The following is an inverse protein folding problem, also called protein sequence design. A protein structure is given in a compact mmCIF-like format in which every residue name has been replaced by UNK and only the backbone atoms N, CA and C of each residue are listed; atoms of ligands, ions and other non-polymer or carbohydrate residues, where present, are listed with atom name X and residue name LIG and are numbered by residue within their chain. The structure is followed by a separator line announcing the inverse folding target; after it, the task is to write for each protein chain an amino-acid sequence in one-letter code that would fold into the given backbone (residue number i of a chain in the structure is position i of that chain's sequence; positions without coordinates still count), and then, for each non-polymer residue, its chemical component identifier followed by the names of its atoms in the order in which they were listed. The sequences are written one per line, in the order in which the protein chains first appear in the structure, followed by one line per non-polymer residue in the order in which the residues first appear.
data_IF_625942917637
#
_entry.id   IF_625942917637
#
_cell.length_a   1.000
_cell.length_b   1.000
_cell.length_c   1.000
_cell.angle_alpha   90.00
_cell.angle_beta   90.00
_cell.angle_gamma   90.00
#
_symmetry.space_group_name_H-M   'P 1'
#
loop_
_entity.id
_entity.type
_entity.pdbx_description
1 polymer ?
#
# COMPACT_ATOMS: atom_id res chain seq x y z
N UNK A 1 -30.55 -13.06 11.06
CA UNK A 1 -29.85 -13.50 13.13
C UNK A 1 -28.63 -14.59 12.88
N UNK A 2 -28.75 -15.57 11.79
CA UNK A 2 -27.70 -16.70 12.00
C UNK A 2 -26.43 -16.13 11.20
N UNK A 3 -26.63 -15.97 10.15
CA UNK A 3 -25.66 -14.32 9.52
C UNK A 3 -24.81 -13.41 9.82
N UNK A 4 -25.26 -12.41 10.68
CA UNK A 4 -24.41 -11.44 11.58
C UNK A 4 -24.22 -12.19 12.96
N UNK A 5 -24.40 -13.35 13.05
CA UNK A 5 -23.70 -14.13 14.52
C UNK A 5 -22.83 -14.28 13.62
N UNK A 6 -22.99 -15.24 12.09
CA UNK A 6 -21.64 -15.56 11.52
C UNK A 6 -20.44 -14.81 11.43
N UNK A 7 -20.72 -13.81 10.99
CA UNK A 7 -19.94 -12.31 10.66
C UNK A 7 -19.39 -12.11 12.06
N UNK A 8 -19.91 -11.44 12.87
CA UNK A 8 -19.20 -11.22 14.37
C UNK A 8 -18.60 -12.22 14.35
N UNK A 9 -19.16 -13.56 15.11
CA UNK A 9 -17.79 -14.77 15.28
C UNK A 9 -15.83 -14.57 14.48
N UNK A 10 -16.49 -14.69 13.44
CA UNK A 10 -15.63 -14.56 12.09
C UNK A 10 -14.66 -13.39 12.38
N UNK A 11 -15.16 -12.09 12.73
CA UNK A 11 -14.53 -11.03 12.73
C UNK A 11 -13.91 -10.72 13.87
N UNK A 12 -14.15 -11.76 15.00
CA UNK A 12 -13.74 -11.14 16.19
C UNK A 12 -12.90 -12.53 16.52
N UNK A 13 -12.77 -14.48 15.80
CA UNK A 13 -12.06 -14.76 15.46
C UNK A 13 -10.53 -13.75 15.19
N UNK A 14 -10.75 -13.47 14.14
CA UNK A 14 -9.75 -12.67 13.06
C UNK A 14 -8.90 -11.70 14.02
N UNK A 15 -9.84 -11.07 15.02
CA UNK A 15 -9.02 -10.10 15.63
C UNK A 15 -8.38 -10.71 16.72
N UNK A 16 -8.73 -11.88 17.42
CA UNK A 16 -7.75 -12.17 18.17
C UNK A 16 -6.63 -12.77 17.78
N UNK A 17 -6.62 -13.46 16.40
CA UNK A 17 -5.64 -13.87 16.02
C UNK A 17 -4.29 -13.10 15.51
N UNK A 18 -4.72 -12.11 14.75
CA UNK A 18 -4.63 -10.79 14.77
C UNK A 18 -3.41 -10.06 16.18
N UNK A 19 -3.92 -10.63 17.47
CA UNK A 19 -3.72 -10.26 18.52
C UNK A 19 -2.27 -11.03 18.85
N UNK A 20 -2.61 -12.70 18.48
CA UNK A 20 -1.63 -13.78 18.75
C UNK A 20 -0.74 -13.48 18.10
N UNK A 21 -0.99 -13.09 16.95
CA UNK A 21 0.30 -13.49 15.91
C UNK A 21 1.13 -11.66 15.68
N UNK A 22 0.81 -10.93 17.39
CA UNK A 22 2.09 -9.80 17.08
C UNK A 22 1.14 -8.52 15.77
N UNK A 23 0.14 -8.32 15.59
CA UNK A 23 -0.12 -7.72 14.54
C UNK A 23 0.19 -6.13 14.40
N UNK A 24 -0.10 -5.74 16.01
CA UNK A 24 0.47 -4.47 16.00
C UNK A 24 1.69 -4.35 15.98
N UNK A 25 2.51 -4.98 16.42
CA UNK A 25 4.12 -4.68 16.41
C UNK A 25 4.72 -5.22 14.52
N UNK A 26 3.72 -6.07 13.89
CA UNK A 26 4.40 -6.18 12.60
C UNK A 26 3.83 -4.59 12.02
N UNK A 27 2.82 -3.88 11.89
CA UNK A 27 2.28 -3.39 11.47
C UNK A 27 3.05 -2.12 11.66
N UNK A 28 3.67 -2.28 13.25
CA UNK A 28 4.84 -0.37 13.11
C UNK A 28 5.64 -0.70 12.58
N UNK A 29 6.30 -2.01 12.45
CA UNK A 29 7.52 -2.00 11.19
C UNK A 29 7.12 -1.85 9.98
N UNK A 30 6.08 -2.13 9.18
CA UNK A 30 5.64 -1.58 8.13
C UNK A 30 5.46 -0.55 8.20
N UNK A 31 4.76 0.17 8.63
CA UNK A 31 4.49 1.88 8.67
C UNK A 31 6.02 2.48 8.62
N UNK A 32 7.00 1.91 9.41
CA UNK A 32 8.01 2.54 9.53
C UNK A 32 9.30 2.15 8.86
N UNK A 33 9.13 1.18 8.03
CA UNK A 33 9.75 0.74 7.16
C UNK A 33 9.62 1.35 5.68
N UNK A 34 7.73 1.95 5.10
CA UNK A 34 7.00 2.42 4.35
C UNK A 34 7.65 4.18 4.60
N UNK A 35 7.68 4.77 5.62
CA UNK A 35 8.10 5.67 6.02
C UNK A 35 9.69 5.87 5.55
N UNK A 36 10.32 5.17 6.17
CA UNK A 36 11.95 5.35 6.01
C UNK A 36 12.67 4.85 4.22
N UNK A 37 11.63 4.47 3.81
CA UNK A 37 11.81 4.59 2.14
C UNK A 37 10.91 5.82 1.61
N UNK A 38 9.99 6.23 1.95
CA UNK A 38 9.28 7.43 1.32
C UNK A 38 10.59 8.51 1.02
N UNK A 39 11.90 8.96 1.77
CA UNK A 39 12.45 10.20 1.17
C UNK A 39 13.22 9.58 0.49
N UNK A 40 14.08 8.58 0.51
CA UNK A 40 15.16 8.30 -0.19
C UNK A 40 14.58 7.73 -1.58
N UNK A 41 13.03 7.63 -1.99
CA UNK A 41 11.80 7.24 -2.91
C UNK A 41 11.88 8.53 -4.01
N UNK A 42 11.48 9.90 -3.13
CA UNK A 42 11.61 11.16 -3.20
C UNK A 42 12.99 11.63 -4.07
N UNK A 43 13.70 11.34 -3.37
CA UNK A 43 15.23 11.99 -3.78
C UNK A 43 15.18 11.36 -5.16
N UNK A 44 15.03 9.82 -5.49
CA UNK A 44 15.19 9.14 -7.31
C UNK A 44 14.14 9.98 -8.09
N UNK A 45 12.28 10.02 -7.58
CA UNK A 45 11.71 10.41 -8.46
C UNK A 45 12.18 12.03 -8.93
N UNK A 46 12.82 12.91 -7.77
CA UNK A 46 13.19 14.02 -7.92
C UNK A 46 14.88 14.21 -9.25
N UNK A 47 15.24 13.36 -8.85
CA UNK A 47 16.36 13.31 -9.31
C UNK A 47 16.17 12.45 -11.38
N UNK A 48 15.19 11.80 -11.09
CA UNK A 48 14.87 11.49 -12.64
C UNK A 48 13.85 12.29 -13.17
N UNK A 49 13.63 13.43 -12.72
CA UNK A 49 12.47 14.58 -13.18
C UNK A 49 13.53 15.80 -14.02
N UNK A 50 14.49 15.68 -13.10
CA UNK A 50 15.77 16.62 -13.39
C UNK A 50 16.60 16.03 -14.77
N UNK A 51 16.55 14.77 -15.14
CA UNK A 51 16.81 14.12 -15.99
C UNK A 51 16.16 14.36 -17.08
N UNK A 52 15.12 14.39 -17.23
CA UNK A 52 13.82 14.60 -18.13
C UNK A 52 13.49 15.99 -18.02
N UNK A 53 14.59 17.21 -17.77
CA UNK A 53 14.55 18.72 -18.30
C UNK A 53 13.69 19.33 -17.62
N UNK A 54 12.72 19.11 -16.79
CA UNK A 54 11.29 19.83 -15.90
C UNK A 54 11.53 19.55 -14.25
N UNK A 55 11.95 20.61 -13.70
CA UNK A 55 11.91 20.42 -12.07
C UNK A 55 10.16 20.20 -11.84
N UNK A 56 8.82 21.16 -12.61
CA UNK A 56 8.00 20.88 -12.80
C UNK A 56 7.00 20.17 -12.91
N UNK A 57 7.74 18.68 -13.44
CA UNK A 57 7.31 17.66 -13.53
C UNK A 57 7.60 16.35 -12.22
N UNK A 58 8.63 16.74 -11.61
CA UNK A 58 8.99 16.30 -10.25
C UNK A 58 7.83 17.16 -9.28
N UNK A 59 7.83 17.99 -8.92
CA UNK A 59 6.59 19.11 -8.05
C UNK A 59 5.54 18.30 -7.96
N UNK A 60 5.04 18.11 -9.66
CA UNK A 60 3.56 17.58 -9.67
C UNK A 60 3.24 16.29 -9.85
N UNK A 61 4.51 14.92 -9.56
CA UNK A 61 4.42 13.72 -9.35
C UNK A 61 4.68 13.68 -7.73
N UNK A 62 5.15 14.44 -7.18
CA UNK A 62 5.54 14.16 -5.65
C UNK A 62 4.11 15.27 -5.16
N UNK A 63 3.08 15.75 -5.45
CA UNK A 63 2.02 16.34 -5.48
C UNK A 63 0.76 15.13 -5.46
N UNK A 64 1.11 14.16 -6.39
CA UNK A 64 -0.04 13.47 -6.94
C UNK A 64 0.58 12.37 -6.11
N UNK A 65 1.31 11.98 -5.73
CA UNK A 65 2.10 10.71 -4.86
C UNK A 65 0.95 11.07 -3.10
N UNK A 66 1.13 12.57 -2.94
CA UNK A 66 0.59 13.05 -2.20
C UNK A 66 -0.77 12.90 -2.20
N UNK A 67 -1.79 12.99 -3.03
CA UNK A 67 -2.97 12.80 -3.44
C UNK A 67 -3.65 11.88 -2.88
N UNK A 68 -2.86 10.53 -3.25
CA UNK A 68 -3.43 9.24 -2.55
C UNK A 68 -3.60 9.19 -0.96
N UNK A 69 -3.08 10.33 -0.35
CA UNK A 69 -3.07 10.39 1.58
C UNK A 69 -4.47 11.31 1.62
N UNK A 70 -4.67 11.22 3.07
CA UNK A 70 -5.74 12.01 3.44
C UNK A 70 -5.03 13.89 3.32
N UNK A 71 -5.58 14.92 3.26
CA UNK A 71 -5.36 16.15 2.65
C UNK A 71 -4.46 16.34 3.77
N UNK A 72 -4.87 16.46 4.72
CA UNK A 72 -3.95 17.42 6.25
C UNK A 72 -2.44 16.05 6.00
N UNK A 73 -2.55 15.12 6.28
CA UNK A 73 -1.63 14.46 5.77
C UNK A 73 -0.27 14.70 4.64
N UNK A 74 -0.77 14.96 3.83
CA UNK A 74 -0.37 15.49 2.41
C UNK A 74 0.06 17.13 3.19
N UNK A 75 -0.44 17.74 3.30
CA UNK A 75 -0.21 19.07 3.73
C UNK A 75 0.74 18.99 4.86
N UNK A 76 1.53 18.18 6.17
CA UNK A 76 1.72 18.01 6.98
C UNK A 76 3.75 17.64 6.48
N UNK A 77 3.16 16.75 5.16
CA UNK A 77 4.72 16.38 4.35
C UNK A 77 5.24 17.22 3.54
N UNK A 78 4.33 18.28 3.07
CA UNK A 78 4.70 19.12 1.77
C UNK A 78 5.74 19.84 1.68
N UNK A 79 6.26 20.77 3.38
CA UNK A 79 7.17 21.31 3.42
C UNK A 79 8.66 20.70 3.03
N UNK A 80 8.32 19.33 3.49
CA UNK A 80 9.71 18.73 3.49
C UNK A 80 10.02 17.36 2.92
N UNK A 81 9.34 17.27 1.69
CA UNK A 81 8.89 17.12 0.50
C UNK A 81 9.87 18.35 -0.17
N UNK A 82 9.10 19.27 -0.06
CA UNK A 82 9.74 20.33 -0.90
C UNK A 82 10.99 20.56 -0.80
N UNK A 83 11.57 20.44 0.32
CA UNK A 83 12.99 20.93 0.68
C UNK A 83 13.98 19.73 -0.14
N UNK A 84 13.26 18.29 0.25
CA UNK A 84 14.27 17.46 -0.24
C UNK A 84 14.08 17.68 -2.02
N UNK A 85 13.25 18.42 -2.80
CA UNK A 85 13.03 18.68 -4.18
C UNK A 85 13.58 19.42 -4.68
N UNK A 86 14.03 20.79 -3.66
CA UNK A 86 14.70 21.78 -4.28
C UNK A 86 16.21 21.50 -4.32
N UNK A 87 16.36 20.98 -3.18
CA UNK A 87 17.56 20.39 -3.46
C UNK A 87 18.51 19.18 -4.17
N UNK A 88 19.05 20.00 -4.95
CA UNK A 88 19.92 19.27 -6.52
C UNK A 88 21.05 18.24 -5.83
N UNK A 89 20.69 17.20 -5.73
CA UNK A 89 21.88 16.35 -5.63
C UNK A 89 22.54 14.97 -6.56
N UNK A 90 23.06 15.68 -7.57
CA UNK A 90 23.53 14.58 -8.43
C UNK A 90 24.01 12.90 -8.19
N UNK A 91 24.15 13.05 -6.51
CA UNK A 91 25.32 11.76 -6.00
C UNK A 91 24.78 10.86 -5.59
N UNK A 92 23.54 11.70 -4.84
CA UNK A 92 22.45 11.31 -3.86
C UNK A 92 21.40 10.00 -4.89
N UNK A 93 21.53 10.09 -6.55
CA UNK A 93 20.41 9.22 -6.86
C UNK A 93 20.91 7.49 -6.81
N UNK A 94 22.07 7.39 -6.41
CA UNK A 94 22.15 5.51 -6.06
C UNK A 94 22.79 5.64 -5.28
N UNK A 95 22.50 6.32 -4.12
CA UNK A 95 22.45 6.18 -2.89
C UNK A 95 20.89 5.91 -2.02
N UNK A 96 20.08 7.17 -2.75
CA UNK A 96 19.11 7.11 -2.81
C UNK A 96 18.25 5.88 -2.99
N UNK A 97 18.25 5.62 -4.11
CA UNK A 97 17.71 4.24 -4.98
C UNK A 97 17.67 3.12 -3.86
N UNK A 98 19.03 2.86 -3.66
CA UNK A 98 19.64 1.67 -2.91
C UNK A 98 19.27 1.79 -1.31
N UNK A 99 18.78 2.63 -1.00
CA UNK A 99 18.02 3.24 0.69
C UNK A 99 16.95 2.99 0.31
N UNK A 100 15.87 3.08 -0.95
CA UNK A 100 14.70 3.49 -1.50
C UNK A 100 14.12 2.04 -1.23
N UNK A 101 14.98 1.00 -2.54
CA UNK A 101 14.64 -0.09 -2.40
C UNK A 101 14.57 -1.25 -0.84
N UNK A 102 15.88 -0.65 -0.59
CA UNK A 102 16.29 -1.66 0.66
C UNK A 102 15.04 -1.30 1.70
N UNK A 103 14.71 0.39 2.33
CA UNK A 103 13.82 -0.19 2.93
C UNK A 103 12.00 -0.26 2.64
N UNK A 104 11.63 -0.20 1.63
CA UNK A 104 10.61 -0.78 0.89
C UNK A 104 10.86 -2.51 1.06
N UNK A 105 11.58 -2.47 0.66
CA UNK A 105 11.39 -4.13 0.10
C UNK A 105 11.67 -4.78 2.10
N UNK A 106 12.25 -4.13 2.95
CA UNK A 106 11.74 -4.51 4.06
C UNK A 106 10.15 -4.46 4.52
N UNK A 107 9.71 -3.31 4.50
CA UNK A 107 7.99 -3.67 4.63
C UNK A 107 7.79 -4.45 3.85
N UNK A 108 7.77 -4.88 2.59
CA UNK A 108 7.27 -6.47 1.75
C UNK A 108 7.49 -7.28 2.58
N UNK A 109 8.74 -7.52 3.01
CA UNK A 109 9.00 -8.56 3.92
C UNK A 109 7.82 -9.01 5.23
N UNK A 110 8.17 -7.80 5.90
CA UNK A 110 6.87 -7.55 6.91
C UNK A 110 5.79 -7.82 6.56
N UNK A 111 5.15 -7.60 5.53
CA UNK A 111 3.87 -8.00 4.82
C UNK A 111 3.55 -9.80 4.57
N UNK A 112 4.79 -9.97 3.94
CA UNK A 112 4.94 -11.65 4.33
C UNK A 112 4.85 -12.20 5.36
N UNK A 113 5.34 -12.09 6.40
CA UNK A 113 5.54 -12.41 7.64
C UNK A 113 4.38 -12.30 8.39
N UNK A 114 3.71 -11.14 8.40
CA UNK A 114 2.32 -11.23 8.30
C UNK A 114 1.24 -12.26 8.24
N UNK A 115 1.28 -11.76 6.82
CA UNK A 115 0.50 -13.06 6.05
C UNK A 115 0.53 -14.44 6.21
N UNK A 116 1.88 -14.55 6.43
CA UNK A 116 2.44 -16.37 6.28
C UNK A 116 1.63 -16.86 8.18
N UNK A 117 2.17 -15.49 9.07
CA UNK A 117 1.61 -16.02 10.33
C UNK A 117 -0.17 -16.41 10.42
N UNK A 118 -0.72 -15.30 9.73
CA UNK A 118 -2.25 -15.46 9.41
C UNK A 118 -3.14 -16.85 9.16
N UNK A 119 -2.18 -17.16 7.76
CA UNK A 119 -2.55 -18.26 7.33
C UNK A 119 -1.77 -19.66 8.05
N UNK A 120 -1.34 -19.31 8.86
CA UNK A 120 -0.48 -20.49 9.88
C UNK A 120 0.23 -21.26 8.91
N UNK A 121 1.43 -20.70 7.84
CA UNK A 121 2.03 -21.30 7.30
C UNK A 121 3.11 -21.10 7.21
N UNK A 122 4.26 -22.14 7.61
CA UNK A 122 5.51 -22.39 7.55
C UNK A 122 6.38 -21.84 6.53
N UNK A 123 6.87 -21.18 5.70
CA UNK A 123 7.90 -20.25 4.75
C UNK A 123 9.18 -21.68 4.23
N UNK A 124 9.03 -22.12 3.62
CA UNK A 124 9.91 -22.96 2.87
C UNK A 124 11.03 -22.76 1.90
N UNK A 125 10.91 -21.29 1.49
CA UNK A 125 12.04 -20.78 0.41
C UNK A 125 13.07 -20.24 1.42
N UNK A 126 13.95 -19.99 0.63
CA UNK A 126 15.57 -19.96 1.64
C UNK A 126 16.22 -18.62 1.83
N UNK A 127 15.86 -17.84 2.79
CA UNK A 127 16.17 -15.73 3.10
C UNK A 127 16.54 -15.37 1.52
N UNK A 128 18.01 -15.70 0.94
CA UNK A 128 17.83 -14.82 -0.34
C UNK A 128 17.10 -14.92 -1.38
N UNK A 129 16.01 -15.68 -1.44
CA UNK A 129 14.94 -16.10 -2.52
C UNK A 129 14.27 -15.23 -2.00
N UNK A 130 13.57 -15.36 -0.82
CA UNK A 130 12.49 -14.33 -0.20
C UNK A 130 13.14 -13.15 -0.10
N UNK A 131 13.88 -12.45 0.02
CA UNK A 131 14.81 -10.85 -0.36
C UNK A 131 14.81 -10.38 -1.29
N UNK A 132 15.23 -11.84 -2.62
CA UNK A 132 15.16 -11.18 -3.85
C UNK A 132 13.67 -11.15 -4.37
N UNK A 133 12.74 -11.69 -4.29
CA UNK A 133 11.22 -11.38 -4.18
C UNK A 133 11.03 -10.23 -3.56
N UNK A 134 11.20 -10.10 -2.17
CA UNK A 134 10.79 -8.78 -1.93
C UNK A 134 11.39 -7.47 -2.74
N UNK A 135 12.63 -7.78 -2.96
CA UNK A 135 13.34 -6.48 -4.03
C UNK A 135 12.23 -6.42 -5.14
N UNK A 136 12.02 -7.52 -5.75
CA UNK A 136 11.34 -7.79 -6.97
C UNK A 136 9.77 -6.98 -6.85
N UNK A 137 8.97 -7.76 -6.15
CA UNK A 137 7.58 -6.90 -5.31
C UNK A 137 8.05 -5.30 -5.22
N UNK A 138 8.99 -4.73 -4.91
CA UNK A 138 9.35 -3.30 -4.42
C UNK A 138 9.49 -2.95 -5.82
N UNK A 139 10.43 -3.36 -6.68
CA UNK A 139 10.45 -2.56 -7.97
C UNK A 139 9.55 -2.48 -8.99
N UNK A 140 8.34 -3.36 -8.64
CA UNK A 140 7.00 -3.35 -9.63
C UNK A 140 6.19 -2.56 -8.93
N UNK A 141 5.94 -2.08 -7.47
CA UNK A 141 5.60 -1.35 -6.80
C UNK A 141 5.88 -0.38 -7.53
N UNK A 142 7.28 -0.18 -7.44
CA UNK A 142 7.68 1.70 -7.55
C UNK A 142 7.70 1.66 -9.11
N UNK A 143 7.74 1.28 -9.95
CA UNK A 143 7.53 1.43 -11.44
C UNK A 143 6.02 1.42 -11.59
N UNK A 144 5.21 0.54 -11.19
CA UNK A 144 3.83 0.84 -11.04
C UNK A 144 3.23 1.93 -10.45
N UNK A 145 3.83 2.70 -9.69
CA UNK A 145 3.50 4.21 -8.81
C UNK A 145 3.87 5.18 -9.85
N UNK A 146 4.77 5.18 -10.40
CA UNK A 146 5.82 6.15 -11.33
C UNK A 146 5.02 6.14 -12.85
N UNK A 147 4.33 4.66 -13.27
CA UNK A 147 3.53 4.82 -14.35
C UNK A 147 2.36 5.18 -13.70
N UNK A 148 1.80 5.15 -12.70
CA UNK A 148 0.25 6.36 -12.46
C UNK A 148 0.48 7.43 -12.46
N UNK A 149 1.82 7.99 -12.23
CA UNK A 149 1.97 9.23 -11.61
C UNK A 149 2.43 9.95 -12.70
N UNK A 150 2.95 9.48 -14.07
CA UNK A 150 3.09 9.74 -15.50
C UNK A 150 1.45 9.61 -16.05
N UNK A 151 1.02 8.78 -15.89
CA UNK A 151 -0.60 8.61 -16.54
C UNK A 151 -1.40 9.74 -15.81
N UNK A 152 -1.29 10.10 -14.37
CA UNK A 152 -2.18 10.98 -13.84
C UNK A 152 -1.85 12.39 -14.28
N UNK A 153 -0.56 12.47 -14.39
CA UNK A 153 0.23 14.06 -14.88
C UNK A 153 0.07 14.39 -16.18
N UNK A 154 0.60 13.56 -17.20
CA UNK A 154 0.50 13.47 -18.58
C UNK A 154 -0.94 13.30 -18.94
N UNK A 155 -1.78 12.61 -18.73
CA UNK A 155 -3.34 12.28 -19.06
C UNK A 155 -4.07 13.84 -19.31
N UNK A 156 -3.98 14.76 -18.28
CA UNK A 156 -4.23 16.26 -18.37
C UNK A 156 -3.41 16.88 -19.17
N UNK A 157 -2.33 17.15 -19.61
CA UNK A 157 -1.86 17.57 -20.53
C UNK A 157 -1.50 17.04 -22.08
N UNK A 158 -2.11 15.72 -22.28
CA UNK A 158 -2.08 15.44 -23.64
C UNK A 158 -3.58 15.67 -23.54
N UNK A 159 -5.06 15.85 -22.69
CA UNK A 159 -5.83 16.01 -23.10
C UNK A 159 -6.14 17.49 -23.59
N UNK A 160 -5.47 18.46 -22.95
CA UNK A 160 -4.17 19.96 -23.02
C UNK A 160 -4.55 19.93 -24.93
N UNK A 161 -3.76 19.19 -24.95
CA UNK A 161 -2.56 19.47 -26.43
C UNK A 161 -3.94 18.66 -27.09
N UNK A 162 -4.67 17.62 -27.09
CA UNK A 162 -5.92 17.46 -27.87
C UNK A 162 -6.82 18.20 -27.91
N UNK A 163 -7.45 18.78 -26.98
CA UNK A 163 -8.53 20.35 -26.89
C UNK A 163 -8.00 21.44 -28.16
N UNK A 164 -7.15 21.27 -28.20
CA UNK A 164 -6.72 22.51 -29.19
C UNK A 164 -6.56 21.81 -30.63
N UNK A 165 -6.19 20.77 -30.83
CA UNK A 165 -6.59 20.03 -31.98
C UNK A 165 -7.39 18.96 -32.60
N UNK A 166 -8.66 18.55 -31.79
CA UNK A 166 -9.65 17.80 -31.99
C UNK A 166 -10.63 18.33 -30.86
N UNK A 167 -10.59 19.61 -30.83
CA UNK A 167 -11.88 20.35 -29.34
C UNK A 167 -13.15 19.40 -29.50
N UNK A 168 -13.34 19.36 -30.56
CA UNK A 168 -15.18 18.56 -30.30
C UNK A 168 -15.22 17.18 -29.78
N UNK A 169 -14.08 16.50 -29.89
CA UNK A 169 -13.91 15.06 -29.74
C UNK A 169 -13.23 14.94 -27.79
N UNK A 170 -12.96 15.86 -27.37
CA UNK A 170 -12.53 16.07 -25.91
C UNK A 170 -13.45 16.73 -25.36
N UNK A 171 -14.15 17.66 -25.51
CA UNK A 171 -15.33 17.86 -24.94
C UNK A 171 -16.23 17.25 -24.97
N UNK A 172 -16.14 16.37 -25.57
CA UNK A 172 -17.72 15.36 -25.84
C UNK A 172 -17.21 14.10 -24.77
N UNK A 173 -15.82 14.00 -24.49
CA UNK A 173 -15.43 12.70 -23.65
C UNK A 173 -14.45 12.87 -22.76
N UNK A 174 -14.82 14.18 -21.98
CA UNK A 174 -13.82 14.59 -20.44
C UNK A 174 -14.98 13.33 -19.70
N UNK A 175 -16.05 13.29 -19.38
CA UNK A 175 -16.72 12.38 -18.75
C UNK A 175 -15.65 10.94 -18.37
N UNK A 176 -16.11 10.53 -19.79
CA UNK A 176 -15.46 9.11 -20.30
C UNK A 176 -13.70 9.21 -19.99
N UNK A 177 -12.99 10.02 -19.75
CA UNK A 177 -11.09 10.45 -19.68
C UNK A 177 -11.28 9.82 -18.00
N UNK A 178 -12.01 10.64 -17.50
CA UNK A 178 -12.02 10.85 -15.51
C UNK A 178 -12.48 9.54 -15.30
N UNK A 179 -13.62 9.06 -15.46
CA UNK A 179 -14.28 7.73 -15.21
C UNK A 179 -13.07 6.61 -15.30
N UNK A 180 -12.24 6.77 -16.82
CA UNK A 180 -11.43 6.03 -17.16
C UNK A 180 -10.45 5.73 -16.43
N UNK A 181 -9.67 7.31 -15.72
CA UNK A 181 -8.64 7.43 -15.25
C UNK A 181 -8.90 6.78 -13.92
N UNK A 182 -9.98 7.14 -13.11
CA UNK A 182 -10.38 6.79 -11.56
C UNK A 182 -10.50 5.24 -11.40
N UNK A 183 -10.91 4.22 -12.41
CA UNK A 183 -11.52 3.08 -12.66
C UNK A 183 -9.92 2.28 -13.03
N UNK A 184 -9.01 2.77 -13.69
CA UNK A 184 -7.40 1.93 -13.71
C UNK A 184 -6.63 2.09 -12.76
N UNK A 185 -6.59 3.32 -11.61
CA UNK A 185 -6.47 3.49 -10.38
C UNK A 185 -6.80 2.58 -9.72
N UNK A 186 -8.25 2.36 -9.32
CA UNK A 186 -8.92 1.45 -8.72
C UNK A 186 -8.88 0.12 -8.93
N UNK A 187 -8.22 -0.22 -9.75
CA UNK A 187 -8.13 -1.49 -10.43
C UNK A 187 -6.89 -2.05 -10.25
N UNK A 188 -5.80 -0.90 -10.42
CA UNK A 188 -4.35 -1.28 -10.39
C UNK A 188 -4.40 -1.67 -8.66
N UNK A 189 -4.74 -0.77 -7.96
CA UNK A 189 -4.87 -0.98 -6.21
C UNK A 189 -5.15 -2.37 -5.60
N UNK A 190 -6.63 -2.84 -6.46
CA UNK A 190 -7.07 -3.95 -6.45
C UNK A 190 -6.17 -5.43 -7.21
N UNK A 191 -5.59 -5.11 -7.90
CA UNK A 191 -4.62 -5.81 -8.73
C UNK A 191 -3.10 -6.42 -7.72
N UNK A 192 -3.02 -4.87 -7.31
CA UNK A 192 -1.68 -5.03 -6.10
C UNK A 192 -2.30 -6.12 -5.30
N UNK A 193 -3.47 -5.61 -4.05
CA UNK A 193 -3.73 -6.09 -3.02
C UNK A 193 -4.42 -7.92 -3.53
N UNK A 194 -4.42 -7.98 -4.52
CA UNK A 194 -4.89 -9.68 -5.02
C UNK A 194 -3.50 -10.38 -5.27
N UNK A 195 -2.52 -9.32 -5.76
CA UNK A 195 -1.05 -10.18 -5.84
C UNK A 195 -0.41 -10.18 -4.42
N UNK A 196 -0.43 -8.99 -3.54
CA UNK A 196 0.18 -9.46 -1.92
C UNK A 196 -0.45 -10.43 -1.03
N UNK A 197 -2.00 -10.76 -1.51
CA UNK A 197 -2.88 -11.80 -0.53
C UNK A 197 -2.52 -12.74 -1.13
N UNK A 198 -2.24 -13.14 -2.21
CA UNK A 198 -1.80 -14.27 -3.06
C UNK A 198 -1.05 -14.87 -3.50
N UNK A 199 -0.05 -14.09 -3.91
CA UNK A 199 1.56 -14.64 -4.02
C UNK A 199 2.41 -14.40 -2.91
N UNK A 200 2.43 -13.17 -2.40
CA UNK A 200 3.67 -13.19 -1.24
C UNK A 200 3.73 -14.03 -0.12
N UNK A 201 2.72 -14.50 0.62
CA UNK A 201 2.59 -15.59 1.90
C UNK A 201 3.01 -17.33 1.02
N UNK A 202 3.52 -18.02 1.73
CA UNK A 202 3.55 -18.83 1.20
C UNK A 202 2.32 -19.70 0.83
N UNK A 203 2.30 -20.90 0.15
CA UNK A 203 1.33 -21.53 0.05
C UNK A 203 -0.16 -20.62 -0.82
N UNK A 204 -0.72 -21.51 -2.15
CA UNK A 204 -1.75 -21.18 -3.16
C UNK A 204 -3.26 -20.60 -2.39
N UNK A 205 -3.51 -19.92 -2.82
CA UNK A 205 -5.05 -19.42 -2.32
C UNK A 205 -5.59 -19.27 -3.39
N UNK A 206 -7.36 -19.73 -3.23
CA UNK A 206 -8.47 -19.33 -4.33
C UNK A 206 -8.62 -17.76 -4.06
N UNK A 207 -8.75 -17.37 -5.60
CA UNK A 207 -9.41 -15.87 -5.51
C UNK A 207 -10.38 -15.79 -4.60
N UNK A 208 -11.29 -16.67 -4.50
CA UNK A 208 -12.93 -16.34 -3.75
C UNK A 208 -12.50 -16.59 -2.18
N UNK A 209 -11.28 -17.09 -1.99
CA UNK A 209 -10.40 -17.40 -0.42
C UNK A 209 -10.03 -15.62 0.04
N UNK A 210 -9.55 -15.32 -0.86
CA UNK A 210 -8.83 -13.31 -0.01
C UNK A 210 -9.27 -12.61 -0.46
N UNK A 211 -10.91 -12.45 -1.37
CA UNK A 211 -11.57 -11.44 -2.04
C UNK A 211 -12.24 -10.95 -0.78
N UNK A 212 -12.31 -11.32 0.53
CA UNK A 212 -13.47 -10.75 1.44
C UNK A 212 -12.43 -10.24 2.82
N UNK A 213 -11.50 -9.90 2.73
CA UNK A 213 -9.54 -9.67 3.00
C UNK A 213 -9.76 -8.24 2.55
N UNK A 214 -9.55 -8.52 0.98
CA UNK A 214 -9.20 -7.54 -0.48
C UNK A 214 -10.55 -6.46 0.14
N UNK A 215 -11.51 -6.49 0.07
CA UNK A 215 -12.50 -5.88 0.13
C UNK A 215 -12.74 -5.13 1.33
N UNK A 216 -12.53 -6.00 3.00
CA UNK A 216 -12.10 -5.36 4.05
C UNK A 216 -11.09 -4.32 3.85
N UNK A 217 -9.99 -4.56 3.46
CA UNK A 217 -8.84 -3.63 3.30
C UNK A 217 -9.11 -2.60 2.55
N UNK A 218 -9.72 -2.24 1.34
CA UNK A 218 -10.02 -1.17 0.85
C UNK A 218 -11.32 -0.02 1.42
N UNK A 219 -12.19 -0.97 1.58
CA UNK A 219 -13.19 -0.09 2.45
C UNK A 219 -12.60 0.38 4.09
N UNK A 220 -12.03 -0.49 4.59
CA UNK A 220 -11.67 0.18 5.69
C UNK A 220 -10.21 1.17 5.64
N UNK A 221 -9.65 1.12 4.95
CA UNK A 221 -8.65 1.93 4.22
C UNK A 221 -9.31 3.13 4.46
N UNK A 222 -10.29 3.34 3.69
CA UNK A 222 -10.71 4.57 3.16
C UNK A 222 -11.46 5.39 3.88
N UNK A 223 -12.27 4.73 4.64
CA UNK A 223 -13.15 4.57 6.19
C UNK A 223 -12.06 5.59 6.67
N UNK A 224 -10.97 4.43 7.32
CA UNK A 224 -9.40 5.16 7.92
C UNK A 224 -8.85 6.64 7.34
N UNK A 225 -9.10 6.63 6.13
CA UNK A 225 -8.26 7.39 5.60
C UNK A 225 -9.63 8.88 5.81
N UNK A 226 -10.65 8.73 5.70
CA UNK A 226 -11.64 9.53 6.09
C UNK A 226 -11.72 10.26 7.83
N UNK A 227 -11.87 9.54 8.63
CA UNK A 227 -11.99 9.38 10.11
C UNK A 227 -10.53 10.39 10.49
N UNK A 228 -9.82 9.93 9.61
CA UNK A 228 -7.78 10.26 10.78
C UNK A 228 -7.93 11.97 9.68
N UNK A 229 -8.18 11.97 8.42
CA UNK A 229 -8.84 13.35 8.19
C UNK A 229 -9.36 14.20 8.77
N UNK A 230 -10.12 13.68 9.00
CA UNK A 230 -11.66 14.82 10.18
C UNK A 230 -10.87 14.65 11.31
N UNK A 231 -10.04 13.80 12.07
CA UNK A 231 -9.36 13.89 13.59
C UNK A 231 -8.37 15.12 13.34
N UNK A 232 -7.43 15.33 12.12
CA UNK A 232 -6.32 16.15 12.13
C UNK A 232 -7.08 17.76 11.64
N UNK A 233 -7.67 17.44 10.81
CA UNK A 233 -8.91 18.79 10.89
C UNK A 233 -8.71 19.41 11.87
N UNK A 234 -9.29 18.76 12.82
CA UNK A 234 -9.64 19.14 14.50
C UNK A 234 -7.97 19.50 15.00
N UNK A 235 -7.52 18.42 15.23
CA UNK A 235 -6.45 18.21 16.52
C UNK A 235 -4.94 18.61 15.86
N UNK A 236 -4.70 18.76 14.37
CA UNK A 236 -3.23 19.39 13.80
C UNK A 236 -2.31 19.79 14.57
N UNK A 237 -3.34 20.86 15.42
CA UNK A 237 -2.13 22.08 16.06
C UNK A 237 -1.55 21.73 17.03
N UNK A 238 -2.06 20.67 17.98
CA UNK A 238 -1.46 20.06 19.33
C UNK A 238 -0.48 18.86 18.63
N UNK A 239 -0.59 18.17 17.44
CA UNK A 239 0.29 17.89 17.00
C UNK A 239 1.80 18.57 16.48
N UNK A 240 1.38 20.03 16.20
CA UNK A 240 2.75 20.54 16.09
C UNK A 240 3.45 21.12 17.45
N UNK A 241 2.19 21.89 18.36
CA UNK A 241 2.48 21.79 20.01
C UNK A 241 3.16 20.71 20.62
N UNK A 242 2.57 19.75 20.42
CA UNK A 242 3.11 18.14 20.76
C UNK A 242 4.57 18.16 20.76
N UNK A 243 4.82 17.78 19.09
CA UNK A 243 5.89 17.23 18.64
C UNK A 243 6.99 18.23 17.58
N UNK A 244 6.27 19.70 17.82
CA UNK A 244 7.37 20.86 17.24
C UNK A 244 7.31 19.96 15.74
N UNK A 245 8.92 20.26 15.30
CA UNK A 245 9.31 20.04 14.03
C UNK A 245 8.90 18.12 13.27
N UNK A 246 8.82 17.54 14.29
CA UNK A 246 8.55 15.95 14.28
C UNK A 246 7.05 15.98 13.69
N UNK A 247 5.95 17.06 13.80
CA UNK A 247 5.04 16.45 13.81
C UNK A 247 4.22 15.65 12.34
N UNK A 248 4.67 16.35 11.61
CA UNK A 248 4.72 15.50 9.96
C UNK A 248 4.87 14.20 9.84
N UNK A 249 5.83 13.58 10.51
CA UNK A 249 6.54 12.84 10.29
C UNK A 249 5.75 11.91 10.95
N UNK A 250 5.33 12.09 12.68
CA UNK A 250 4.41 11.64 13.51
C UNK A 250 3.12 11.18 12.91
N UNK A 251 2.69 12.08 12.30
CA UNK A 251 1.39 12.37 11.34
C UNK A 251 1.28 11.01 10.43
N UNK A 252 2.76 11.14 9.81
CA UNK A 252 2.40 10.13 8.69
C UNK A 252 2.85 9.02 9.05
N UNK A 253 3.55 8.51 10.01
CA UNK A 253 3.86 7.03 10.67
C UNK A 253 2.63 6.47 11.17
N UNK A 254 1.79 7.18 11.92
CA UNK A 254 0.39 6.68 12.68
C UNK A 254 -0.67 6.38 11.66
N UNK A 255 -0.58 7.46 10.64
CA UNK A 255 -1.49 6.94 9.32
C UNK A 255 -1.30 5.64 8.54
N UNK A 256 0.45 5.70 8.63
CA UNK A 256 0.58 4.71 8.22
C UNK A 256 0.91 3.29 8.73
N UNK A 257 0.73 3.49 9.98
CA UNK A 257 0.44 2.17 11.21
C UNK A 257 -1.38 1.69 11.02
N UNK A 258 -2.09 2.42 10.38
CA UNK A 258 -3.08 1.76 10.72
C UNK A 258 -3.64 1.43 9.45
N UNK A 259 -3.16 1.74 8.49
CA UNK A 259 -3.16 0.91 7.16
C UNK A 259 -2.66 -0.26 6.83
N UNK A 260 -1.46 0.00 7.80
CA UNK A 260 -0.76 -1.08 7.92
C UNK A 260 -1.39 -2.85 9.12
N UNK A 261 -2.17 -2.05 9.77
CA UNK A 261 -2.63 -2.97 10.69
C UNK A 261 -4.03 -3.25 10.05
N UNK A 262 -4.71 -2.78 9.24
CA UNK A 262 -5.85 -3.04 8.54
C UNK A 262 -5.58 -3.83 6.91
N UNK A 263 -4.24 -3.93 7.04
CA UNK A 263 -3.62 -4.97 5.68
C UNK A 263 -3.75 -6.40 6.46
N UNK A 264 -2.71 -6.15 7.75
CA UNK A 264 -2.33 -7.14 8.71
C UNK A 264 -3.80 -8.04 8.73
N UNK A 265 -4.80 -7.22 9.39
CA UNK A 265 -6.28 -8.12 9.80
C UNK A 265 -7.08 -8.18 8.58
N UNK A 266 -6.92 -8.04 7.45
CA UNK A 266 -7.54 -8.11 6.64
C UNK A 266 -6.76 -9.50 6.15
N UNK A 267 -5.60 -10.22 5.98
CA UNK A 267 -5.25 -11.32 6.08
C UNK A 267 -5.35 -12.46 6.94
N UNK A 268 -5.87 -11.66 8.24
CA UNK A 268 -6.41 -12.81 9.60
C UNK A 268 -7.72 -12.65 9.07
N UNK A 269 -8.55 -11.71 8.40
CA UNK A 269 -10.18 -12.00 8.27
C UNK A 269 -10.50 -13.08 6.91
N UNK A 270 -9.34 -12.94 6.23
CA UNK A 270 -8.94 -14.47 5.16
C UNK A 270 -9.11 -15.79 5.68
N UNK A 271 -8.03 -15.79 6.77
CA UNK A 271 -7.56 -16.71 7.20
C UNK A 271 -8.56 -17.34 7.86
N UNK A 272 -9.21 -16.81 8.95
CA UNK A 272 -10.60 -17.37 10.10
C UNK A 272 -12.01 -17.60 9.08
N UNK A 273 -12.08 -16.74 7.88
CA UNK A 273 -13.16 -17.41 6.88
C UNK A 273 -13.02 -18.54 6.40
N UNK A 274 -11.35 -19.09 6.01
CA UNK A 274 -11.14 -20.51 5.71
C UNK A 274 -11.23 -21.58 6.74
N UNK A 275 -10.75 -21.25 7.69
CA UNK A 275 -10.82 -21.97 9.15
C UNK A 275 -11.96 -22.15 9.66
N UNK A 276 -13.39 -21.23 9.36
CA UNK A 276 -14.37 -21.99 9.48
C UNK A 276 -15.24 -22.48 8.69
N UNK A 277 -14.78 -22.99 7.24
CA UNK A 277 -15.26 -23.60 6.42
C UNK A 277 -14.71 -25.09 6.38
N UNK A 278 -13.51 -25.05 7.54
CA UNK A 278 -13.14 -26.58 7.91
C UNK A 278 -13.91 -27.64 8.98
N UNK A 279 -13.43 -28.61 8.53
CA UNK A 279 -14.21 -29.61 9.64
C UNK A 279 -13.80 -29.68 10.96
N UNK A 280 -14.35 -29.78 12.18
CA UNK A 280 -14.03 -29.47 13.33
C UNK A 280 -12.33 -30.39 13.64
N UNK A 281 -11.69 -29.69 14.03
CA UNK A 281 -10.84 -30.34 14.65
C UNK A 281 -9.54 -30.44 13.55
N UNK A 282 -9.77 -30.17 12.52
CA UNK A 282 -8.49 -29.79 11.34
C UNK A 282 -8.56 -28.38 11.19
N UNK A 283 -6.70 -28.62 11.54
CA UNK A 283 -6.42 -27.14 11.34
C UNK A 283 -5.51 -26.44 10.41
N UNK A 284 -5.39 -25.42 10.02
CA UNK A 284 -5.59 -24.88 8.66
C UNK A 284 -3.83 -25.41 8.19
N UNK A 285 -3.06 -25.74 9.19
CA UNK A 285 -1.51 -26.49 8.78
C UNK A 285 -1.82 -27.77 8.24
N UNK A 286 -3.06 -28.39 8.99
CA UNK A 286 -2.88 -29.84 8.58
C UNK A 286 -4.01 -29.85 7.13
N UNK A 287 -4.84 -28.99 6.61
CA UNK A 287 -5.59 -29.16 5.53
C UNK A 287 -4.49 -28.70 4.65
N UNK A 288 -3.59 -28.00 4.74
CA UNK A 288 -2.62 -27.54 3.25
C UNK A 288 -1.99 -28.58 3.39
N UNK A 289 -1.38 -29.59 4.48
CA UNK A 289 -0.33 -30.70 3.95
C UNK A 289 -1.17 -32.00 3.32
N UNK A 290 -2.61 -31.67 3.23
CA UNK A 290 -3.14 -32.69 2.57
C UNK A 290 -3.55 -32.37 1.17
N UNK A 291 -3.52 -30.97 1.04
CA UNK A 291 -3.76 -30.98 -0.57
C UNK A 291 -2.61 -31.35 -1.33
N UNK A 292 -3.18 -31.88 -2.58
CA UNK A 292 -2.37 -32.71 -3.55
C UNK A 292 -1.12 -31.84 -4.18
N UNK A 293 0.28 -32.32 -4.17
CA UNK A 293 1.31 -32.02 -4.64
C UNK A 293 1.21 -31.41 -5.91
N UNK A 294 0.77 -31.90 -6.69
CA UNK A 294 0.41 -31.63 -7.82
C UNK A 294 -0.21 -29.98 -7.70
N UNK A 295 -0.78 -29.54 -6.82
CA UNK A 295 -1.37 -27.94 -6.72
C UNK A 295 -0.18 -26.97 -6.54
N UNK A 296 1.16 -27.16 -6.37
CA UNK A 296 2.34 -26.69 -5.75
C UNK A 296 3.48 -26.41 -6.92
N UNK A 297 3.36 -26.84 -7.94
CA UNK A 297 4.29 -26.30 -8.99
C UNK A 297 3.87 -25.41 -9.92
#
# INVERSE_FOLDING_TARGET
MRQIRYVYLVAMDAFYEFLADDGWAIASHIALSALMALFPFLIVLTSLAGFFGSKELADQAAELLLQVWPKQVADSLSSEIHDVLTTTRGDALTIGAILAVYFASNGVESLRIALNRAYSVIEPRSWYWLRLESIGYTLVAAVTALAMAFLIVLGPLILEAARRHIPLIVATNEHFLNVTRYSVTITALIVALFILHAWLPAGRRGFLQILPGIIFTLVASMVSGIVFGQYLARFANNYVTMYAGLASVIIALVFLYFIAAIFVYGGELNASIIKSRLPHGVSLQAAQSLAPVDSQA
#
